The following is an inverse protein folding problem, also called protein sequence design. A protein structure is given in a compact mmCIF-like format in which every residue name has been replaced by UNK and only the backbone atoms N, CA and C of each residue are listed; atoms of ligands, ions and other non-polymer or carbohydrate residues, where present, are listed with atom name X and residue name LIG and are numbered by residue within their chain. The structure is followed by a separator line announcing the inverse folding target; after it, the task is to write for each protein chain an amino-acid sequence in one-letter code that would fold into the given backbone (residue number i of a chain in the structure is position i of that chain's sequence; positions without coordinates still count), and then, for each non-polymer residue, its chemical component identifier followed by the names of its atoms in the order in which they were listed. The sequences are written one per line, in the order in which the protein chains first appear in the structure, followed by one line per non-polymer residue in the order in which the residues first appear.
data_IF_530600407700
#
_entry.id   IF_530600407700
#
_cell.length_a   1.000
_cell.length_b   1.000
_cell.length_c   1.000
_cell.angle_alpha   90.00
_cell.angle_beta   90.00
_cell.angle_gamma   90.00
#
_symmetry.space_group_name_H-M   'P 1'
#
loop_
_entity.id
_entity.type
_entity.pdbx_description
1 polymer ?
#
# COMPACT_ATOMS: atom_id res chain seq x y z
N UNK A 1 14.52 7.56 -58.65
CA UNK A 1 14.82 5.67 -58.69
C UNK A 1 14.87 4.96 -58.00
N UNK A 2 14.38 4.23 -57.54
CA UNK A 2 13.97 3.77 -56.12
C UNK A 2 14.58 3.69 -54.93
N UNK A 3 13.54 3.25 -53.78
CA UNK A 3 12.98 3.68 -52.76
C UNK A 3 13.65 1.96 -52.23
N UNK A 4 13.99 2.11 -51.10
CA UNK A 4 14.09 1.04 -50.18
C UNK A 4 13.44 0.85 -48.88
N UNK A 5 12.51 0.19 -48.79
CA UNK A 5 11.57 0.01 -47.68
C UNK A 5 11.96 -0.87 -46.26
N UNK A 6 11.27 -0.12 -44.99
CA UNK A 6 11.31 -0.13 -43.98
C UNK A 6 10.56 -1.39 -43.81
N UNK A 7 10.76 -2.56 -42.95
CA UNK A 7 10.99 -3.79 -42.74
C UNK A 7 9.77 -3.45 -41.61
N UNK A 8 8.66 -2.98 -41.15
CA UNK A 8 7.79 -2.72 -40.20
C UNK A 8 8.21 -4.65 -39.34
N UNK A 9 8.34 -4.43 -38.09
CA UNK A 9 8.44 -5.41 -37.44
C UNK A 9 6.96 -5.67 -36.50
N UNK A 10 6.22 -5.87 -36.79
CA UNK A 10 5.01 -6.33 -36.39
C UNK A 10 4.75 -7.11 -34.87
N UNK A 11 4.45 -5.59 -33.49
CA UNK A 11 3.98 -6.18 -32.28
C UNK A 11 2.95 -7.12 -32.60
N UNK A 12 3.03 -8.40 -32.89
CA UNK A 12 2.07 -9.25 -32.62
C UNK A 12 1.69 -10.02 -31.36
N UNK A 13 0.71 -9.93 -30.50
CA UNK A 13 0.16 -10.20 -29.34
C UNK A 13 0.77 -11.77 -28.89
N UNK A 14 1.04 -11.81 -27.33
CA UNK A 14 1.17 -12.38 -26.60
C UNK A 14 0.29 -12.33 -25.22
N UNK A 15 -1.26 -13.06 -25.74
CA UNK A 15 -2.29 -13.56 -25.12
C UNK A 15 -1.76 -14.34 -24.31
N UNK A 16 -1.17 -14.56 -22.92
CA UNK A 16 -0.77 -15.05 -22.02
C UNK A 16 -2.07 -15.70 -21.60
N UNK A 17 -2.40 -17.28 -21.50
CA UNK A 17 -3.21 -17.60 -21.27
C UNK A 17 -3.76 -17.31 -19.75
N UNK A 18 -4.66 -16.59 -19.24
CA UNK A 18 -5.24 -16.24 -18.10
C UNK A 18 -5.33 -17.35 -17.15
N UNK A 19 -5.11 -18.51 -17.83
CA UNK A 19 -5.57 -19.54 -17.07
C UNK A 19 -4.67 -20.19 -16.35
N UNK A 20 -3.24 -20.67 -16.93
CA UNK A 20 -2.22 -21.37 -16.40
C UNK A 20 -1.01 -20.56 -14.99
N UNK A 21 -1.53 -19.79 -14.96
CA UNK A 21 -0.40 -18.88 -13.77
C UNK A 21 -1.68 -19.42 -12.63
N UNK A 22 -2.89 -19.07 -12.73
CA UNK A 22 -3.95 -19.49 -11.84
C UNK A 22 -4.54 -21.19 -11.14
N UNK A 23 -4.10 -21.65 -12.00
CA UNK A 23 -4.07 -23.60 -12.20
C UNK A 23 -3.04 -23.83 -11.02
N UNK A 24 -1.54 -23.38 -11.78
CA UNK A 24 -0.21 -23.33 -10.96
C UNK A 24 -0.62 -22.86 -9.42
N UNK A 25 -1.25 -21.69 -9.28
CA UNK A 25 -2.06 -21.16 -7.58
C UNK A 25 -2.52 -22.11 -7.10
N UNK A 26 -3.43 -22.81 -8.05
CA UNK A 26 -4.69 -23.39 -7.48
C UNK A 26 -4.02 -25.02 -6.75
N UNK A 27 -2.52 -25.26 -6.70
CA UNK A 27 -1.94 -26.33 -6.40
C UNK A 27 -1.19 -25.86 -5.24
N UNK A 28 -0.84 -24.54 -4.63
CA UNK A 28 -0.15 -24.15 -3.96
C UNK A 28 -0.26 -24.74 -2.90
N UNK A 29 -1.68 -24.94 -1.99
CA UNK A 29 -1.89 -25.85 -0.77
C UNK A 29 -1.35 -27.23 -0.74
N UNK A 30 -1.31 -28.13 -1.94
CA UNK A 30 -0.68 -29.05 -1.85
C UNK A 30 1.02 -29.10 -1.72
N UNK A 31 1.71 -28.49 -2.92
CA UNK A 31 3.12 -28.35 -2.68
C UNK A 31 3.54 -27.48 -0.93
N UNK A 32 2.55 -26.58 -0.62
CA UNK A 32 2.93 -26.25 0.78
C UNK A 32 2.97 -27.74 1.89
N UNK A 33 2.08 -28.34 1.85
CA UNK A 33 2.11 -29.63 2.64
C UNK A 33 3.00 -30.59 2.10
N UNK A 34 3.27 -30.70 1.18
CA UNK A 34 5.16 -31.58 0.75
C UNK A 34 5.85 -31.28 1.15
N UNK A 35 6.63 -29.56 0.73
CA UNK A 35 7.42 -28.80 1.36
C UNK A 35 7.80 -29.08 3.25
N UNK A 36 6.49 -28.75 3.63
CA UNK A 36 6.45 -28.80 4.93
C UNK A 36 7.05 -30.35 5.32
N UNK A 37 6.20 -30.98 4.96
CA UNK A 37 6.51 -32.87 5.79
C UNK A 37 8.00 -33.68 4.89
N UNK A 38 8.23 -32.81 4.12
CA UNK A 38 9.77 -33.00 3.63
C UNK A 38 10.83 -32.36 4.21
N UNK A 39 10.41 -31.62 5.15
CA UNK A 39 11.11 -30.24 5.74
C UNK A 39 12.36 -29.70 4.66
N UNK A 40 11.63 -29.32 3.63
CA UNK A 40 12.06 -28.79 2.22
C UNK A 40 11.96 -27.05 2.80
N UNK A 41 12.53 -26.59 3.35
CA UNK A 41 12.44 -24.94 3.83
C UNK A 41 12.89 -24.08 2.61
N UNK A 42 13.85 -24.38 1.75
CA UNK A 42 14.33 -23.79 0.65
C UNK A 42 13.20 -23.64 -0.62
N UNK A 43 12.34 -24.70 -0.56
CA UNK A 43 11.04 -25.06 -1.56
C UNK A 43 10.09 -24.04 -1.22
N UNK A 44 9.72 -24.02 0.14
CA UNK A 44 8.50 -23.04 1.13
C UNK A 44 9.06 -21.75 1.26
N UNK A 45 10.52 -21.11 1.01
CA UNK A 45 10.86 -19.98 0.62
C UNK A 45 10.63 -19.92 -0.87
N UNK A 46 10.97 -20.43 -1.57
CA UNK A 46 10.90 -20.34 -2.93
C UNK A 46 9.78 -19.38 -3.23
N UNK A 47 8.59 -20.76 -2.87
CA UNK A 47 7.19 -20.63 -3.22
C UNK A 47 6.40 -19.83 -2.68
N UNK A 48 6.99 -18.93 -1.26
CA UNK A 48 6.49 -17.81 -0.73
C UNK A 48 6.92 -16.75 -1.30
N UNK A 49 8.29 -16.58 -1.76
CA UNK A 49 8.87 -15.36 -2.72
C UNK A 49 8.18 -15.35 -4.07
N UNK A 50 7.41 -16.51 -4.91
CA UNK A 50 7.09 -16.43 -6.29
C UNK A 50 5.55 -15.81 -5.49
N UNK A 51 5.08 -16.20 -4.78
CA UNK A 51 3.19 -16.52 -4.89
C UNK A 51 2.92 -14.73 -3.54
N UNK A 52 3.97 -14.89 -2.62
CA UNK A 52 4.35 -13.88 -1.83
C UNK A 52 2.46 -13.01 -1.22
N UNK A 53 1.86 -12.36 -1.57
CA UNK A 53 0.76 -11.64 -1.28
C UNK A 53 -0.61 -12.84 -0.89
N UNK A 54 -0.43 -13.46 -2.23
CA UNK A 54 -1.35 -14.12 -2.78
C UNK A 54 -1.43 -15.31 -1.69
N UNK A 55 -0.56 -16.33 -1.48
CA UNK A 55 -0.30 -17.30 -0.54
C UNK A 55 -0.65 -16.87 0.58
N UNK A 56 -0.35 -16.12 1.62
CA UNK A 56 -0.44 -15.64 2.36
C UNK A 56 -1.72 -15.20 2.79
N UNK A 57 -2.76 -14.72 1.23
CA UNK A 57 -4.14 -14.36 1.59
C UNK A 57 -4.93 -14.96 1.60
N UNK A 58 -4.92 -16.14 0.55
CA UNK A 58 -5.73 -17.23 0.10
C UNK A 58 -5.44 -18.67 0.50
N UNK A 59 -4.38 -18.30 1.11
CA UNK A 59 -4.52 -19.84 1.84
C UNK A 59 -3.40 -19.76 3.33
N UNK A 60 -4.13 -19.10 4.20
CA UNK A 60 -3.02 -18.49 5.55
C UNK A 60 -3.41 -19.44 6.06
N UNK A 61 -4.06 -20.69 6.26
CA UNK A 61 -4.17 -21.76 7.21
C UNK A 61 -3.17 -22.49 6.93
N UNK A 62 -2.78 -23.04 5.51
CA UNK A 62 -1.41 -23.89 5.30
C UNK A 62 -0.68 -23.25 5.51
N UNK A 63 -0.12 -22.16 4.77
CA UNK A 63 0.92 -21.44 4.93
C UNK A 63 1.31 -21.47 6.96
N UNK A 64 -0.03 -21.25 7.57
CA UNK A 64 0.57 -20.91 9.25
C UNK A 64 0.97 -22.68 9.34
N UNK A 65 0.52 -23.53 9.27
CA UNK A 65 0.63 -25.01 9.52
C UNK A 65 2.14 -25.09 8.73
N UNK A 66 2.32 -24.96 7.74
CA UNK A 66 3.84 -25.21 7.12
C UNK A 66 4.51 -24.84 8.02
N UNK A 67 4.55 -23.13 8.33
CA UNK A 67 5.85 -22.43 9.06
C UNK A 67 5.60 -23.14 10.80
N UNK A 68 4.73 -23.57 11.12
CA UNK A 68 4.21 -23.58 12.45
C UNK A 68 4.94 -25.18 13.22
N UNK A 69 5.58 -25.54 12.07
CA UNK A 69 6.37 -26.76 12.04
C UNK A 69 8.13 -27.06 11.68
N UNK A 70 8.21 -25.41 11.95
CA UNK A 70 9.46 -25.04 11.67
C UNK A 70 10.54 -25.14 12.84
N UNK A 71 11.88 -25.60 13.03
CA UNK A 71 12.73 -25.17 14.32
C UNK A 71 12.57 -23.45 14.35
N UNK A 72 13.44 -23.08 15.60
CA UNK A 72 12.98 -21.75 15.51
C UNK A 72 14.40 -21.41 14.98
N UNK A 73 15.45 -22.15 14.79
CA UNK A 73 16.94 -22.27 14.35
C UNK A 73 16.54 -21.59 12.51
N UNK A 74 15.73 -22.46 12.04
CA UNK A 74 15.29 -22.46 10.98
C UNK A 74 15.14 -20.99 10.61
N UNK A 75 14.03 -20.46 11.15
CA UNK A 75 13.34 -19.12 11.36
C UNK A 75 14.66 -17.95 11.46
N UNK A 76 15.39 -18.18 12.11
CA UNK A 76 16.63 -17.07 12.06
C UNK A 76 17.34 -17.35 11.07
N UNK A 77 17.68 -18.72 10.49
CA UNK A 77 18.86 -18.25 9.07
C UNK A 77 17.53 -18.21 7.93
N UNK A 78 16.30 -18.08 8.04
CA UNK A 78 15.32 -18.04 6.86
C UNK A 78 14.51 -16.74 7.20
N UNK A 79 14.78 -15.55 7.50
CA UNK A 79 13.75 -14.40 8.08
C UNK A 79 13.34 -14.02 6.79
N UNK A 80 12.47 -14.60 5.61
CA UNK A 80 11.84 -14.54 5.07
C UNK A 80 10.94 -15.76 5.11
N UNK A 81 10.84 -16.61 5.63
CA UNK A 81 9.62 -17.43 6.19
C UNK A 81 9.23 -16.74 7.61
N UNK A 82 9.84 -16.45 8.18
CA UNK A 82 9.23 -15.32 9.55
C UNK A 82 8.67 -14.45 9.17
N UNK A 83 8.30 -13.56 7.57
CA UNK A 83 7.66 -12.87 7.39
C UNK A 83 6.45 -13.46 6.82
N UNK A 84 6.48 -14.57 5.64
CA UNK A 84 5.22 -15.88 5.52
C UNK A 84 4.48 -15.98 6.63
N UNK A 85 5.05 -16.29 7.97
CA UNK A 85 4.53 -16.56 9.22
C UNK A 85 3.48 -15.59 9.63
N UNK A 86 4.32 -14.33 9.74
CA UNK A 86 3.25 -13.44 9.93
C UNK A 86 2.38 -12.42 9.29
N UNK A 87 2.60 -12.65 7.72
CA UNK A 87 1.55 -12.62 6.68
C UNK A 87 0.47 -13.46 6.65
N UNK A 88 0.83 -14.80 7.00
CA UNK A 88 -0.29 -16.10 7.31
C UNK A 88 -1.39 -15.26 8.45
N UNK A 89 -0.30 -15.08 9.75
CA UNK A 89 -1.14 -15.12 10.79
C UNK A 89 -2.54 -13.78 10.73
N UNK A 90 -1.78 -12.40 10.24
CA UNK A 90 -2.33 -11.42 9.48
C UNK A 90 -3.80 -11.75 8.72
N UNK A 91 -3.69 -12.08 8.17
CA UNK A 91 -5.05 -12.71 6.85
C UNK A 91 -5.86 -13.58 8.12
N UNK A 92 -5.29 -14.43 8.76
CA UNK A 92 -6.30 -15.31 9.69
C UNK A 92 -6.62 -14.21 10.69
N UNK A 93 -6.28 -13.83 11.65
CA UNK A 93 -7.03 -12.16 12.32
C UNK A 93 -7.80 -11.76 11.50
N UNK A 94 -7.94 -11.35 10.22
CA UNK A 94 -8.83 -10.34 9.40
C UNK A 94 -9.78 -11.36 9.01
N UNK A 95 -9.87 -12.58 8.68
CA UNK A 95 -10.92 -13.41 8.30
C UNK A 95 -11.74 -13.67 9.14
N UNK A 96 -11.28 -13.73 11.18
CA UNK A 96 -11.74 -13.88 12.27
C UNK A 96 -12.04 -12.73 12.76
N UNK A 97 -12.22 -11.36 12.14
CA UNK A 97 -13.22 -9.86 12.60
C UNK A 97 -12.04 -9.82 13.60
N UNK A 98 -10.58 -10.66 13.93
CA UNK A 98 -9.68 -9.92 14.84
C UNK A 98 -9.25 -8.41 15.04
N UNK A 99 -8.93 -8.04 16.67
CA UNK A 99 -7.85 -6.63 15.75
C UNK A 99 -6.63 -6.84 15.24
N UNK A 100 -6.78 -5.82 14.51
CA UNK A 100 -5.03 -6.02 13.79
C UNK A 100 -4.10 -5.32 14.93
N UNK A 101 -4.15 -5.20 15.76
CA UNK A 101 -3.67 -4.49 16.56
C UNK A 101 -2.08 -5.23 16.91
N UNK A 102 -1.75 -6.61 17.32
CA UNK A 102 -1.30 -7.26 17.84
C UNK A 102 -0.32 -7.62 16.79
N UNK A 103 -0.84 -8.20 15.79
CA UNK A 103 -0.25 -7.95 14.57
C UNK A 103 1.11 -6.93 13.89
N UNK A 104 -0.05 -5.53 13.99
CA UNK A 104 0.94 -4.37 13.58
C UNK A 104 1.92 -4.34 14.42
N UNK A 105 1.90 -4.67 15.95
CA UNK A 105 2.75 -4.47 16.55
C UNK A 105 3.98 -5.19 16.52
N UNK A 106 3.75 -6.98 16.36
CA UNK A 106 4.84 -7.94 16.08
C UNK A 106 5.84 -7.23 14.70
N UNK A 107 4.66 -6.79 13.71
CA UNK A 107 5.19 -6.57 12.16
C UNK A 107 6.73 -5.04 12.37
N UNK A 108 6.37 -4.26 13.42
CA UNK A 108 6.91 -3.17 13.90
C UNK A 108 7.87 -3.36 14.94
N UNK A 109 7.68 -4.27 15.75
CA UNK A 109 8.81 -4.96 16.84
C UNK A 109 10.31 -5.73 15.74
N UNK A 110 9.62 -6.23 14.62
CA UNK A 110 10.63 -6.85 13.42
C UNK A 110 11.41 -5.00 12.77
N UNK A 111 10.23 -4.48 11.95
CA UNK A 111 10.85 -3.94 11.92
C UNK A 111 12.00 -2.55 12.60
N UNK A 112 11.79 -2.62 13.61
CA UNK A 112 12.67 -1.69 14.27
C UNK A 112 13.89 -2.51 14.64
N UNK A 113 14.04 -4.09 14.77
CA UNK A 113 14.83 -4.58 14.76
C UNK A 113 15.89 -4.32 13.73
N UNK A 114 15.23 -4.95 12.38
CA UNK A 114 15.58 -5.05 11.46
C UNK A 114 16.30 -2.95 10.94
N UNK A 115 16.10 -2.01 11.60
CA UNK A 115 16.19 -1.00 11.05
C UNK A 115 18.03 -0.65 12.03
N UNK A 116 18.38 -1.54 12.74
CA UNK A 116 19.51 -1.40 13.91
C UNK A 116 20.27 -2.30 13.11
N UNK A 117 19.96 -3.25 12.59
CA UNK A 117 20.65 -4.54 11.83
C UNK A 117 21.09 -4.02 10.40
N UNK A 118 20.11 -4.19 9.53
CA UNK A 118 20.07 -4.14 8.49
C UNK A 118 20.86 -2.91 7.26
N UNK A 119 21.60 -3.26 6.52
CA UNK A 119 22.66 -2.30 6.29
C UNK A 119 22.40 -2.78 4.71
N UNK A 120 21.93 -1.80 3.90
CA UNK A 120 21.76 -2.11 2.28
C UNK A 120 22.82 -2.44 1.53
N UNK A 121 23.91 -1.81 1.75
CA UNK A 121 25.26 -1.38 1.44
C UNK A 121 26.24 -3.16 1.49
N UNK A 122 25.82 -4.08 2.71
CA UNK A 122 26.43 -5.24 3.03
C UNK A 122 25.44 -6.36 2.63
N UNK A 123 24.10 -6.46 2.29
CA UNK A 123 23.53 -7.27 1.65
C UNK A 123 23.59 -8.10 0.18
N UNK A 124 23.68 -8.91 -0.11
CA UNK A 124 24.29 -9.60 -1.14
C UNK A 124 22.32 -10.32 -2.00
N UNK A 125 21.93 -10.09 -1.28
CA UNK A 125 20.35 -10.94 -1.91
C UNK A 125 19.55 -10.21 -2.10
N UNK A 126 18.91 -10.37 -3.34
CA UNK A 126 18.37 -8.78 -3.74
C UNK A 126 16.83 -9.31 -3.30
N UNK A 127 16.27 -10.59 -3.07
CA UNK A 127 15.20 -10.72 -2.46
C UNK A 127 15.18 -10.42 -0.99
N UNK A 128 16.30 -10.22 0.11
CA UNK A 128 16.18 -9.66 1.15
C UNK A 128 16.34 -8.39 1.32
N UNK A 129 16.82 -7.36 0.42
CA UNK A 129 17.04 -5.88 0.03
C UNK A 129 15.59 -5.74 -0.29
N UNK A 130 14.73 -6.26 -0.62
CA UNK A 130 13.33 -6.03 -1.25
C UNK A 130 12.53 -6.49 0.20
N UNK A 131 12.70 -6.97 0.65
CA UNK A 131 11.32 -7.48 1.93
C UNK A 131 11.90 -6.77 2.89
N UNK A 132 13.50 -6.98 3.30
CA UNK A 132 13.99 -6.02 4.49
C UNK A 132 13.84 -4.56 4.51
N UNK A 133 14.47 -3.76 3.34
CA UNK A 133 13.76 -2.63 2.66
C UNK A 133 12.53 -2.11 3.37
N UNK A 134 11.53 -3.20 2.78
CA UNK A 134 9.88 -2.46 2.64
C UNK A 134 9.35 -2.75 4.33
N UNK A 135 9.87 -3.69 4.81
CA UNK A 135 9.64 -4.03 6.01
C UNK A 135 10.58 -2.73 7.08
N UNK A 136 11.11 -2.05 6.68
CA UNK A 136 12.40 -1.30 7.91
C UNK A 136 11.46 -0.18 7.31
N UNK A 137 11.03 0.63 5.45
CA UNK A 137 10.26 1.48 4.98
C UNK A 137 9.05 1.85 5.95
N UNK A 138 8.15 0.42 5.91
CA UNK A 138 7.14 0.43 6.56
C UNK A 138 7.00 0.98 7.94
N UNK A 139 8.12 0.20 9.00
CA UNK A 139 8.11 0.66 9.97
C UNK A 139 8.64 2.21 10.18
N UNK A 140 9.59 3.01 9.58
CA UNK A 140 9.88 3.94 9.38
C UNK A 140 8.98 5.16 9.29
N UNK A 141 7.64 4.50 8.17
CA UNK A 141 6.49 5.31 7.81
C UNK A 141 5.36 5.38 8.75
N UNK A 142 5.53 4.53 9.55
CA UNK A 142 4.55 4.63 10.44
C UNK A 142 5.14 5.22 12.00
N UNK A 143 6.55 5.64 11.75
CA UNK A 143 7.17 6.68 13.06
C UNK A 143 6.99 8.04 12.38
N UNK A 144 6.34 8.11 11.32
CA UNK A 144 6.38 9.05 10.53
C UNK A 144 7.71 9.72 9.97
N UNK A 145 8.79 9.02 10.28
CA UNK A 145 9.99 9.71 9.96
C UNK A 145 10.82 9.46 7.93
N UNK A 146 9.07 9.87 7.43
CA UNK A 146 9.45 9.45 6.37
C UNK A 146 10.67 9.89 5.48
N UNK A 147 11.79 10.87 5.67
CA UNK A 147 12.68 11.59 4.98
C UNK A 147 13.67 10.76 5.21
N UNK A 148 14.05 9.94 6.36
CA UNK A 148 14.22 8.57 6.56
C UNK A 148 14.29 7.42 5.50
N UNK A 149 12.94 7.08 5.96
CA UNK A 149 12.14 5.58 5.04
C UNK A 149 12.11 6.27 3.44
N UNK A 150 12.92 7.73 2.68
CA UNK A 150 13.18 7.75 1.31
C UNK A 150 14.40 7.33 1.21
N UNK A 151 15.12 7.53 2.07
CA UNK A 151 17.01 7.56 2.12
C UNK A 151 17.11 6.15 1.75
N UNK A 152 16.43 5.73 3.05
CA UNK A 152 16.47 3.92 2.82
C UNK A 152 16.60 3.54 1.45
N UNK A 153 15.05 3.65 1.20
CA UNK A 153 14.50 3.09 -0.16
C UNK A 153 15.42 3.82 -1.74
N UNK A 154 16.33 5.07 -1.76
CA UNK A 154 16.68 5.07 -2.63
C UNK A 154 18.14 3.90 -2.35
N UNK A 155 19.09 3.75 -0.92
CA UNK A 155 20.33 3.10 -1.20
C UNK A 155 19.40 1.83 -1.28
N UNK A 156 18.75 1.13 -0.84
CA UNK A 156 18.03 -0.22 -1.16
C UNK A 156 17.67 -0.07 -2.98
N UNK A 157 17.29 1.04 -3.66
CA UNK A 157 17.46 0.53 -5.13
C UNK A 157 18.55 1.10 -5.78
N UNK A 158 19.39 1.75 -4.99
CA UNK A 158 20.95 2.10 -5.78
C UNK A 158 21.31 0.44 -5.81
N UNK A 159 21.37 -0.25 -4.42
CA UNK A 159 22.41 -1.29 -4.19
C UNK A 159 21.44 -2.69 -5.13
N UNK A 160 20.05 -2.48 -5.44
CA UNK A 160 19.53 -3.37 -6.15
C UNK A 160 20.22 -3.37 -7.80
N UNK A 161 20.16 -2.27 -8.07
CA UNK A 161 21.04 -1.89 -9.31
C UNK A 161 22.46 -2.37 -9.69
N UNK A 162 22.78 -2.29 -8.23
CA UNK A 162 24.21 -2.55 -8.39
C UNK A 162 24.45 -4.33 -8.24
N UNK A 163 23.32 -5.06 -7.70
CA UNK A 163 23.58 -6.38 -8.21
C UNK A 163 22.91 -6.90 -9.11
N UNK A 164 22.14 -6.52 -10.19
CA UNK A 164 21.64 -6.83 -11.48
C UNK A 164 22.60 -7.15 -12.03
N UNK A 165 22.42 -8.39 -12.82
CA UNK A 165 23.03 -9.46 -13.77
C UNK A 165 23.35 -8.35 -15.22
N UNK A 166 22.20 -7.65 -15.20
CA UNK A 166 22.23 -7.32 -16.75
C UNK A 166 21.90 -5.33 -16.03
N UNK A 167 23.05 -4.95 -17.02
CA UNK A 167 23.04 -3.16 -16.63
C UNK A 167 21.74 -2.98 -17.28
N UNK A 168 20.75 -2.12 -16.66
CA UNK A 168 19.27 -1.53 -17.53
C UNK A 168 18.49 -2.52 -17.32
N UNK A 169 18.32 -3.90 -17.14
CA UNK A 169 17.76 -4.79 -16.94
C UNK A 169 17.48 -5.30 -15.57
N UNK A 170 16.39 -4.73 -14.70
CA UNK A 170 15.93 -5.22 -13.49
C UNK A 170 14.60 -6.51 -13.55
N UNK A 171 15.79 -8.15 -13.39
CA UNK A 171 14.55 -8.71 -12.66
C UNK A 171 14.99 -8.79 -11.19
N UNK A 172 14.16 -7.82 -10.50
CA UNK A 172 14.41 -7.36 -8.91
C UNK A 172 12.90 -8.62 -8.72
N UNK A 173 13.47 -8.87 -7.45
CA UNK A 173 12.27 -10.21 -6.74
C UNK A 173 11.15 -9.31 -6.68
N UNK A 174 9.91 -9.46 -6.97
CA UNK A 174 8.40 -9.17 -6.71
C UNK A 174 8.20 -7.96 -7.44
N UNK A 175 8.54 -7.42 -8.81
CA UNK A 175 8.91 -6.31 -9.47
C UNK A 175 7.72 -4.92 -9.17
N UNK A 176 8.21 -4.13 -9.24
CA UNK A 176 7.26 -2.74 -8.34
C UNK A 176 7.21 -2.66 -7.14
N UNK A 177 7.52 -3.69 -6.46
CA UNK A 177 7.39 -3.73 -5.06
C UNK A 177 7.69 -2.80 -3.90
N UNK A 178 9.59 -2.18 -4.12
CA UNK A 178 9.91 -1.39 -3.49
C UNK A 178 9.54 -0.29 -3.91
N UNK A 179 9.35 -0.12 -5.45
CA UNK A 179 8.30 1.12 -5.96
C UNK A 179 7.41 1.90 -5.28
N UNK A 180 6.53 0.55 -4.77
CA UNK A 180 5.05 0.91 -4.31
C UNK A 180 5.58 1.22 -2.79
N UNK A 181 6.02 0.67 -2.08
CA UNK A 181 6.41 0.71 -0.83
C UNK A 181 7.36 2.53 -0.84
N UNK A 182 8.11 2.89 -1.84
CA UNK A 182 8.16 4.23 -1.71
C UNK A 182 7.20 5.11 -1.78
N UNK A 183 6.43 4.62 -2.68
CA UNK A 183 5.11 5.75 -2.74
C UNK A 183 4.47 6.20 -1.73
N UNK A 184 3.95 5.15 -1.23
CA UNK A 184 3.31 5.27 0.04
C UNK A 184 4.02 5.95 1.14
N UNK A 185 5.24 5.90 0.91
CA UNK A 185 5.63 6.58 2.17
C UNK A 185 5.74 8.03 1.94
N UNK A 186 6.58 8.58 0.35
CA UNK A 186 5.72 9.57 0.07
C UNK A 186 4.27 9.96 -0.13
N UNK A 187 3.19 9.18 -0.37
CA UNK A 187 2.20 9.63 -0.28
C UNK A 187 1.82 10.04 1.16
N UNK A 188 2.15 9.30 2.05
CA UNK A 188 2.34 9.81 4.03
C UNK A 188 3.45 10.65 4.02
N UNK A 189 3.99 11.39 3.59
CA UNK A 189 4.81 12.30 3.41
C UNK A 189 3.59 13.79 2.63
N UNK A 190 3.28 13.50 2.05
CA UNK A 190 2.31 14.18 1.50
C UNK A 190 2.79 14.77 -0.02
N UNK A 191 4.08 14.33 -0.87
CA UNK A 191 4.74 14.55 -1.31
C UNK A 191 3.98 14.14 -2.88
N UNK A 192 2.98 14.26 -3.24
CA UNK A 192 1.75 13.36 -3.94
C UNK A 192 2.42 13.52 -5.36
N UNK A 193 3.22 14.63 -6.30
CA UNK A 193 3.84 14.28 -7.25
C UNK A 193 4.91 13.42 -7.11
N UNK A 194 6.15 12.90 -6.31
CA UNK A 194 6.84 12.07 -6.22
C UNK A 194 5.96 10.38 -5.72
N UNK A 195 5.24 10.62 -5.00
CA UNK A 195 4.21 9.36 -4.87
C UNK A 195 3.78 8.80 -6.66
N UNK A 196 3.30 9.95 -6.96
CA UNK A 196 2.48 9.54 -8.47
C UNK A 196 3.30 8.90 -9.39
N UNK A 197 5.16 9.30 -9.71
CA UNK A 197 6.14 8.85 -10.23
C UNK A 197 6.33 7.45 -9.65
N UNK A 198 6.55 6.70 -8.52
CA UNK A 198 6.90 5.47 -8.03
C UNK A 198 5.94 4.56 -8.09
N UNK A 199 4.38 5.12 -8.21
CA UNK A 199 3.07 4.23 -8.11
C UNK A 199 3.32 3.85 -9.64
N UNK A 200 3.71 4.86 -10.79
CA UNK A 200 3.95 4.59 -12.16
C UNK A 200 4.71 3.82 -12.19
N UNK A 201 6.12 3.95 -11.54
CA UNK A 201 7.59 2.86 -11.93
C UNK A 201 6.88 1.43 -11.29
N UNK A 202 6.08 1.29 -10.06
CA UNK A 202 5.57 -0.26 -9.55
C UNK A 202 4.81 -0.83 -10.37
N UNK A 203 3.65 0.14 -11.17
CA UNK A 203 2.62 0.11 -12.06
C UNK A 203 3.26 -0.86 -12.88
N UNK A 204 4.61 -0.13 -14.02
CA UNK A 204 5.27 -0.59 -15.00
C UNK A 204 5.98 -1.61 -14.81
N UNK A 205 6.82 -2.00 -13.40
CA UNK A 205 7.68 -3.19 -13.12
C UNK A 205 6.51 -4.52 -12.81
N UNK A 206 5.70 -4.21 -12.21
CA UNK A 206 4.94 -5.52 -11.82
C UNK A 206 3.95 -5.74 -13.17
N UNK A 207 4.22 -5.49 -14.52
CA UNK A 207 3.30 -5.57 -15.71
C UNK A 207 3.89 -6.98 -16.23
N UNK A 208 5.32 -7.28 -16.06
CA UNK A 208 6.12 -8.41 -16.22
C UNK A 208 5.85 -9.23 -16.24
N UNK A 209 4.93 -9.71 -14.99
CA UNK A 209 4.57 -10.63 -14.16
C UNK A 209 3.14 -11.23 -13.82
N UNK A 210 2.72 -12.40 -14.58
CA UNK A 210 1.23 -12.85 -14.08
C UNK A 210 1.05 -13.62 -13.23
N UNK A 211 2.25 -13.81 -12.05
CA UNK A 211 1.75 -14.10 -10.89
C UNK A 211 1.85 -13.08 -9.45
N UNK A 212 2.40 -12.26 -9.62
CA UNK A 212 3.10 -10.92 -8.63
C UNK A 212 2.45 -9.33 -8.90
N UNK A 213 1.49 -9.61 -9.75
CA UNK A 213 0.79 -8.19 -10.67
C UNK A 213 -0.01 -6.96 -9.40
N UNK A 214 0.27 -8.09 -7.99
CA UNK A 214 -0.98 -7.20 -6.93
C UNK A 214 0.12 -5.62 -6.40
N UNK A 215 1.97 -5.73 -6.67
CA UNK A 215 2.30 -4.29 -6.68
C UNK A 215 1.78 -3.46 -7.77
N UNK A 216 1.82 -3.73 -8.78
CA UNK A 216 0.83 -3.09 -9.60
C UNK A 216 -0.18 -2.92 -9.88
N UNK A 217 -1.40 -3.79 -9.41
CA UNK A 217 -2.60 -3.26 -9.30
C UNK A 217 -2.76 -2.62 -8.17
N UNK A 218 -2.04 -2.11 -6.81
CA UNK A 218 -1.91 -1.85 -6.20
C UNK A 218 -2.04 -0.50 -6.28
N UNK A 219 -1.03 0.06 -7.10
CA UNK A 219 0.04 1.23 -7.13
C UNK A 219 -1.25 2.10 -8.25
N UNK A 220 -1.79 0.98 -9.15
CA UNK A 220 -3.14 1.70 -9.72
C UNK A 220 -3.98 2.13 -8.75
N UNK A 221 -4.64 1.35 -8.03
CA UNK A 221 -5.42 1.65 -7.13
C UNK A 221 -4.95 2.76 -6.30
N UNK A 222 -3.90 3.21 -5.92
CA UNK A 222 -3.53 4.35 -4.83
C UNK A 222 -3.00 5.30 -5.90
N UNK A 223 -2.73 5.43 -7.62
CA UNK A 223 -3.08 5.80 -7.88
C UNK A 223 -4.42 6.94 -8.35
N UNK A 224 -5.34 5.74 -8.68
CA UNK A 224 -6.51 6.47 -8.77
C UNK A 224 -7.20 7.30 -7.03
N UNK A 225 -6.84 6.67 -6.62
CA UNK A 225 -6.80 7.27 -4.90
C UNK A 225 -6.40 9.19 -4.86
N UNK A 226 -5.09 9.12 -5.54
CA UNK A 226 -4.16 10.17 -5.35
C UNK A 226 -5.23 11.20 -6.06
N UNK A 227 -5.20 10.66 -7.19
CA UNK A 227 -5.80 11.53 -8.61
C UNK A 227 -7.14 11.99 -8.05
N UNK A 228 -8.42 11.19 -7.57
CA UNK A 228 -9.57 11.73 -7.41
C UNK A 228 -9.78 12.29 -5.71
N UNK A 229 -8.76 12.62 -4.99
CA UNK A 229 -8.34 13.01 -4.09
C UNK A 229 -8.25 14.61 -4.71
N UNK A 230 -7.15 14.69 -5.65
CA UNK A 230 -7.19 16.17 -6.26
C UNK A 230 -8.02 16.21 -7.40
N UNK A 231 -9.72 15.76 -7.01
CA UNK A 231 -10.45 15.76 -8.63
C UNK A 231 -10.32 15.78 -9.88
N UNK A 232 -9.16 14.94 -10.07
CA UNK A 232 -8.70 14.65 -11.67
C UNK A 232 -10.00 13.59 -12.09
N UNK A 233 -10.84 13.50 -12.65
CA UNK A 233 -11.79 12.67 -13.02
C UNK A 233 -11.50 11.83 -13.70
N UNK A 234 -10.41 12.28 -15.24
CA UNK A 234 -10.29 11.44 -15.89
C UNK A 234 -9.27 10.68 -15.52
N UNK A 235 -8.16 11.18 -14.96
CA UNK A 235 -7.41 10.37 -14.28
C UNK A 235 -7.36 9.38 -13.52
N UNK A 236 -8.78 9.45 -12.76
CA UNK A 236 -9.66 8.59 -11.94
C UNK A 236 -9.99 7.36 -12.52
N UNK A 237 -10.55 7.82 -13.72
CA UNK A 237 -11.12 6.71 -14.83
C UNK A 237 -10.30 6.14 -15.59
N UNK A 238 -8.80 6.65 -15.95
CA UNK A 238 -8.11 5.81 -16.88
C UNK A 238 -7.19 4.75 -15.31
N UNK A 239 -7.07 5.20 -14.02
CA UNK A 239 -6.17 4.22 -13.15
C UNK A 239 -7.11 2.94 -12.87
N UNK A 240 -8.36 3.30 -12.40
CA UNK A 240 -9.13 2.53 -12.26
C UNK A 240 -9.69 1.42 -13.45
N UNK A 241 -9.62 2.01 -14.88
CA UNK A 241 -9.40 1.37 -15.87
C UNK A 241 -8.06 0.50 -15.98
N UNK A 242 -6.76 0.75 -15.26
CA UNK A 242 -5.60 0.21 -15.32
C UNK A 242 -5.93 -1.33 -14.04
N UNK A 243 -6.65 -0.86 -13.24
CA UNK A 243 -6.99 -1.95 -11.94
C UNK A 243 -7.57 -2.54 -12.37
N UNK A 244 -8.70 -3.17 -13.22
CA UNK A 244 -9.55 -3.09 -13.93
C UNK A 244 -9.00 -4.46 -14.55
N UNK A 245 -7.72 -4.08 -15.42
CA UNK A 245 -7.24 -5.07 -16.05
C UNK A 245 -6.51 -6.02 -15.72
N UNK A 246 -5.93 -5.83 -14.59
CA UNK A 246 -5.61 -7.28 -13.83
C UNK A 246 -6.57 -8.19 -13.49
N UNK A 247 -5.57 -9.18 -13.49
CA UNK A 247 -7.11 -10.54 -12.71
C UNK A 247 -7.59 -10.55 -11.41
N UNK A 248 -8.71 -10.74 -11.44
CA UNK A 248 -9.89 -10.29 -10.78
C UNK A 248 -9.38 -10.68 -8.79
N UNK A 249 -9.15 -9.37 -8.37
CA UNK A 249 -8.79 -9.71 -6.63
C UNK A 249 -9.55 -10.69 -6.16
N UNK A 250 -9.08 -11.71 -5.45
CA UNK A 250 -9.22 -12.45 -4.33
C UNK A 250 -9.94 -12.61 -3.11
N UNK A 251 -10.65 -12.67 -2.79
CA UNK A 251 -11.37 -12.32 -0.73
C UNK A 251 -10.20 -11.60 -0.16
N UNK A 252 -9.07 -12.69 0.20
CA UNK A 252 -8.17 -12.19 0.99
C UNK A 252 -7.11 -11.25 0.72
N UNK A 253 -7.03 -11.12 -0.92
CA UNK A 253 -6.21 -9.46 -1.45
C UNK A 253 -6.96 -8.50 -1.41
N UNK A 254 -8.51 -8.58 -1.75
CA UNK A 254 -9.22 -7.15 -2.16
C UNK A 254 -9.06 -6.04 -1.03
N UNK A 255 -8.96 -6.54 -0.12
CA UNK A 255 -9.08 -5.68 1.20
C UNK A 255 -7.40 -4.67 1.17
N UNK A 256 -6.55 -5.51 0.64
CA UNK A 256 -4.60 -5.19 1.00
C UNK A 256 -4.60 -4.17 -0.56
N UNK A 257 -4.91 -4.62 -1.59
CA UNK A 257 -4.61 -4.13 -2.89
C UNK A 257 -5.89 -3.33 -3.45
N UNK A 258 -6.89 -3.37 -3.26
CA UNK A 258 -8.03 -2.56 -3.97
C UNK A 258 -8.49 -1.31 -3.17
N UNK A 259 -8.00 -0.92 -1.45
CA UNK A 259 -8.30 0.24 -0.75
C UNK A 259 -8.22 1.22 -1.59
N UNK A 260 -7.58 1.53 -2.23
CA UNK A 260 -7.04 3.00 -2.36
C UNK A 260 -8.08 2.94 -4.29
N UNK A 261 -8.51 2.36 -4.50
CA UNK A 261 -9.57 2.21 -5.85
C UNK A 261 -11.10 2.36 -5.30
N UNK A 262 -11.25 1.91 -4.01
CA UNK A 262 -12.79 2.02 -3.16
C UNK A 262 -12.83 3.14 -3.00
N UNK A 263 -11.51 3.87 -2.07
CA UNK A 263 -11.21 5.06 -1.98
C UNK A 263 -11.73 6.49 -3.03
N UNK A 264 -11.17 6.28 -3.92
CA UNK A 264 -11.08 6.85 -4.83
C UNK A 264 -12.81 6.62 -6.07
N UNK A 265 -13.78 5.93 -5.80
CA UNK A 265 -14.84 5.53 -6.04
C UNK A 265 -15.70 6.02 -5.54
N UNK A 266 -15.68 6.04 -4.07
CA UNK A 266 -16.17 6.97 -3.14
C UNK A 266 -16.06 8.26 -3.05
N UNK A 267 -14.71 9.06 -3.57
CA UNK A 267 -14.67 10.55 -4.10
C UNK A 267 -15.48 10.38 -5.52
N UNK A 268 -15.65 9.90 -6.05
CA UNK A 268 -15.96 10.20 -7.38
C UNK A 268 -18.01 10.34 -6.81
N UNK A 269 -18.35 9.25 -6.26
CA UNK A 269 -19.59 9.14 -5.90
C UNK A 269 -19.93 10.74 -5.10
N UNK A 270 -19.23 11.24 -4.24
CA UNK A 270 -19.23 12.18 -3.45
C UNK A 270 -19.35 13.53 -4.60
N UNK A 271 -18.53 13.30 -5.59
CA UNK A 271 -18.54 14.74 -6.18
C UNK A 271 -19.68 14.83 -7.30
N UNK A 272 -20.22 13.26 -7.74
CA UNK A 272 -21.55 13.73 -8.47
C UNK A 272 -22.62 14.11 -7.33
N UNK A 273 -22.60 13.75 -5.69
CA UNK A 273 -23.73 13.88 -4.99
C UNK A 273 -24.68 12.50 -4.82
N UNK A 274 -24.01 10.88 -5.25
CA UNK A 274 -24.45 10.08 -5.03
C UNK A 274 -24.07 9.65 -3.37
N UNK A 275 -24.67 10.49 -2.65
CA UNK A 275 -24.89 9.43 -1.08
C UNK A 275 -24.70 8.39 -1.34
N UNK A 276 -26.29 7.45 -1.42
CA UNK A 276 -26.15 6.16 -1.63
C UNK A 276 -24.75 5.12 -1.86
N UNK A 277 -24.02 5.73 -3.23
CA UNK A 277 -22.87 5.09 -3.39
C UNK A 277 -21.40 5.30 -2.64
N UNK A 278 -21.70 6.63 -2.09
CA UNK A 278 -20.74 7.10 -0.88
C UNK A 278 -20.78 6.06 0.34
N UNK A 279 -22.19 5.69 0.79
CA UNK A 279 -22.20 5.13 2.03
C UNK A 279 -21.77 3.28 1.66
N UNK A 280 -22.24 3.10 0.44
CA UNK A 280 -22.07 1.38 0.19
C UNK A 280 -20.42 1.34 0.42
N UNK A 281 -19.22 2.30 -0.18
CA UNK A 281 -17.76 2.26 -0.42
C UNK A 281 -17.59 2.46 1.24
N UNK A 282 -18.22 3.25 1.92
CA UNK A 282 -17.71 3.50 3.08
C UNK A 282 -18.20 2.36 4.43
N UNK A 283 -19.40 1.64 3.78
CA UNK A 283 -19.71 0.72 4.68
C UNK A 283 -18.54 -0.36 4.61
N UNK A 284 -17.93 -1.14 2.90
CA UNK A 284 -16.79 -1.36 2.73
C UNK A 284 -15.21 -1.34 3.39
N UNK A 285 -14.93 0.18 3.27
CA UNK A 285 -13.38 0.13 3.72
C UNK A 285 -14.12 0.79 5.40
N UNK A 286 -14.53 1.04 5.88
CA UNK A 286 -14.34 1.79 7.19
C UNK A 286 -14.86 2.99 7.08
N UNK A 287 -14.55 4.10 8.14
CA UNK A 287 -14.89 5.35 8.49
C UNK A 287 -13.36 5.42 8.88
N UNK A 288 -12.33 5.17 8.61
CA UNK A 288 -10.93 5.48 9.18
C UNK A 288 -10.58 4.91 10.41
N UNK A 289 -11.64 4.47 11.41
CA UNK A 289 -10.60 3.55 12.63
C UNK A 289 -10.02 2.78 12.71
N UNK A 290 -10.50 1.54 11.30
CA UNK A 290 -9.52 0.63 11.18
C UNK A 290 -8.37 0.97 11.37
N UNK A 291 -7.47 0.01 11.82
CA UNK A 291 -6.02 -0.01 12.07
C UNK A 291 -5.12 0.11 10.07
N UNK A 292 -5.35 0.68 8.99
CA UNK A 292 -4.89 1.03 7.85
C UNK A 292 -3.58 1.93 7.52
N UNK A 293 -2.91 1.29 6.74
CA UNK A 293 -2.12 2.54 6.58
C UNK A 293 -2.85 3.85 5.73
N UNK A 294 -4.07 3.18 4.84
CA UNK A 294 -4.50 4.70 4.34
C UNK A 294 -5.82 4.98 5.06
N UNK A 295 -5.84 4.82 6.38
CA UNK A 295 -6.94 5.67 7.01
C UNK A 295 -7.12 6.79 7.30
N UNK A 296 -6.09 7.82 6.69
CA UNK A 296 -6.13 9.48 6.61
C UNK A 296 -7.05 9.57 5.65
N UNK A 297 -6.66 9.24 4.53
CA UNK A 297 -7.69 8.85 3.40
C UNK A 297 -9.40 8.25 3.29
N UNK A 298 -9.21 7.47 4.19
CA UNK A 298 -10.80 6.97 4.93
C UNK A 298 -11.40 8.01 5.19
N UNK A 299 -10.38 8.59 6.39
CA UNK A 299 -11.56 9.58 7.25
C UNK A 299 -11.40 10.77 6.40
N UNK A 300 -10.67 11.32 5.67
CA UNK A 300 -10.95 12.54 5.07
C UNK A 300 -12.37 12.39 3.88
N UNK A 301 -12.24 10.84 3.23
CA UNK A 301 -13.85 10.73 2.28
C UNK A 301 -14.68 10.75 3.43
N UNK A 302 -14.98 9.96 4.77
CA UNK A 302 -15.99 10.07 5.71
C UNK A 302 -16.16 11.44 6.05
N UNK A 303 -15.12 11.79 6.19
CA UNK A 303 -15.50 13.48 6.67
C UNK A 303 -16.54 14.36 5.56
N UNK A 304 -15.80 13.75 4.61
CA UNK A 304 -16.36 14.79 3.37
C UNK A 304 -17.78 14.47 2.87
N UNK A 305 -17.56 13.12 3.14
CA UNK A 305 -19.31 12.68 3.12
C UNK A 305 -20.39 13.42 4.04
N UNK A 306 -19.63 13.10 5.91
CA UNK A 306 -20.72 13.61 6.65
C UNK A 306 -20.95 15.22 6.49
N UNK A 307 -20.05 16.20 5.93
CA UNK A 307 -20.35 17.23 5.90
C UNK A 307 -20.97 17.81 4.75
N UNK A 308 -21.04 16.90 3.34
CA UNK A 308 -22.05 17.36 2.30
C UNK A 308 -23.70 16.68 2.76
N UNK A 309 -23.59 15.57 3.00
CA UNK A 309 -25.11 14.93 3.56
C UNK A 309 -25.46 14.68 5.10
N UNK A 310 -24.41 15.41 5.96
CA UNK A 310 -25.51 15.24 7.29
C UNK A 310 -24.44 16.40 8.17
N UNK A 311 -24.35 16.20 9.45
CA UNK A 311 -24.18 17.28 10.77
C UNK A 311 -22.55 17.54 10.97
N UNK A 312 -22.30 18.51 10.93
CA UNK A 312 -21.14 19.17 10.85
C UNK A 312 -20.37 19.13 11.97
N UNK A 313 -21.37 18.55 13.26
CA UNK A 313 -20.69 18.47 14.58
C UNK A 313 -20.51 16.90 14.63
N UNK A 314 -21.32 16.03 14.11
CA UNK A 314 -21.10 14.52 14.30
C UNK A 314 -20.14 14.36 12.98
N UNK A 315 -19.36 14.64 11.79
CA UNK A 315 -18.33 14.90 11.43
C UNK A 315 -17.19 15.02 12.50
N UNK A 316 -17.26 15.97 13.59
CA UNK A 316 -15.96 16.53 14.31
C UNK A 316 -15.68 15.30 15.42
N UNK A 317 -17.14 14.78 16.17
CA UNK A 317 -17.02 13.82 16.89
C UNK A 317 -16.43 12.25 16.34
N UNK A 318 -16.54 12.57 15.11
CA UNK A 318 -15.78 10.94 14.39
C UNK A 318 -14.49 11.34 14.31
N UNK A 319 -14.26 12.62 13.46
CA UNK A 319 -12.77 12.62 13.57
C UNK A 319 -12.28 12.37 15.29
N UNK A 320 -12.55 12.86 16.34
CA UNK A 320 -11.59 12.77 17.68
C UNK A 320 -11.82 11.34 17.68
N UNK A 321 -12.96 10.47 17.72
CA UNK A 321 -12.98 9.01 17.80
C UNK A 321 -12.41 8.13 16.99
N UNK A 322 -11.86 9.01 15.66
CA UNK A 322 -10.64 8.44 14.87
C UNK A 322 -9.29 8.67 15.39
N UNK A 323 -9.11 9.70 15.75
CA UNK A 323 -7.58 10.34 16.53
C UNK A 323 -7.60 9.53 17.78
N UNK A 324 -8.51 9.12 18.41
CA UNK A 324 -8.83 8.31 19.97
C UNK A 324 -7.79 7.17 19.53
N UNK A 325 -8.96 6.26 18.19
CA UNK A 325 -8.73 5.07 17.60
C UNK A 325 -7.11 4.68 17.18
N UNK A 326 -6.57 5.76 16.74
CA UNK A 326 -5.09 5.98 16.48
C UNK A 326 -4.06 6.63 17.25
N UNK A 327 -4.61 6.55 18.34
CA UNK A 327 -4.13 7.59 19.68
C UNK A 327 -2.82 6.26 19.95
N UNK A 328 -1.19 7.29 20.26
CA UNK A 328 -0.18 6.26 20.41
C UNK A 328 0.03 5.65 22.10
N UNK A 329 -0.76 6.70 22.85
CA UNK A 329 -0.64 6.48 24.48
C UNK A 329 -1.80 5.39 24.37
N UNK A 330 -2.82 4.90 23.51
CA UNK A 330 -3.99 4.42 23.19
C UNK A 330 -3.73 2.42 22.85
N UNK A 331 -2.50 2.96 22.09
CA UNK A 331 -1.54 2.17 20.73
C UNK A 331 -0.46 1.46 21.26
N UNK A 332 -0.13 2.21 22.06
CA UNK A 332 1.66 2.37 22.54
C UNK A 332 2.91 2.69 21.57
N UNK A 333 2.50 3.75 20.72
CA UNK A 333 3.30 4.15 19.87
C UNK A 333 3.95 5.26 19.61
N UNK A 334 4.88 5.95 19.16
CA UNK A 334 5.71 7.28 19.39
C UNK A 334 5.14 7.80 17.71
N UNK A 335 4.49 9.17 18.13
CA UNK A 335 4.59 10.42 16.60
C UNK A 335 3.48 10.13 15.58
N UNK A 336 2.35 9.93 15.56
CA UNK A 336 1.46 10.55 14.64
C UNK A 336 0.82 11.61 14.39
N UNK A 337 1.35 12.56 14.45
CA UNK A 337 1.06 14.16 14.83
C UNK A 337 1.46 14.54 13.18
N UNK A 338 2.46 13.58 12.28
CA UNK A 338 2.50 13.96 10.72
C UNK A 338 1.23 13.11 9.98
N UNK A 339 0.67 12.01 10.26
CA UNK A 339 -0.65 11.81 9.68
C UNK A 339 -1.60 12.63 9.54
N UNK A 340 -2.09 13.51 10.78
CA UNK A 340 -3.18 14.74 10.78
C UNK A 340 -2.71 15.76 9.92
N UNK A 341 -1.30 15.84 9.32
CA UNK A 341 -0.47 17.16 8.87
C UNK A 341 -1.15 16.58 6.89
N UNK A 342 -1.03 15.22 7.01
CA UNK A 342 -1.50 15.18 5.59
C UNK A 342 -3.33 15.18 5.50
N UNK A 343 -4.11 14.22 6.65
CA UNK A 343 -5.32 14.84 6.72
C UNK A 343 -5.70 16.19 6.53
N UNK A 344 -4.94 17.03 7.18
CA UNK A 344 -5.52 18.80 6.58
C UNK A 344 -4.93 18.98 5.16
N UNK A 345 -3.67 18.42 4.81
CA UNK A 345 -3.63 18.69 3.88
C UNK A 345 -4.60 18.07 2.80
N UNK A 346 -5.30 17.12 3.04
CA UNK A 346 -6.27 16.31 1.86
C UNK A 346 -7.26 17.44 2.04
N UNK A 347 -7.93 17.68 3.30
CA UNK A 347 -9.48 18.53 3.27
C UNK A 347 -8.79 20.26 2.65
N UNK A 348 -7.97 20.87 3.26
CA UNK A 348 -7.36 21.92 2.42
C UNK A 348 -7.24 21.93 1.22
N UNK A 349 -6.77 21.41 0.28
CA UNK A 349 -6.51 21.16 -1.61
C UNK A 349 -7.85 21.05 -2.27
N UNK A 350 -8.86 20.46 -1.09
CA UNK A 350 -10.33 19.91 -1.58
C UNK A 350 -11.01 22.01 -1.74
N UNK A 351 -10.80 22.19 -0.43
CA UNK A 351 -11.72 23.28 0.49
C UNK A 351 -10.78 24.81 -0.87
N UNK A 352 -9.38 24.82 -1.06
CA UNK A 352 -8.95 25.44 -2.23
C UNK A 352 -9.21 25.65 -3.23
N UNK A 353 -10.38 24.89 -3.74
CA UNK A 353 -10.84 24.70 -5.63
C UNK A 353 -12.18 25.73 -5.86
N UNK A 354 -11.79 26.95 -6.59
CA UNK A 354 -12.61 27.61 -6.57
C UNK A 354 -14.32 26.61 -6.69
N UNK A 355 -15.02 26.20 -6.24
CA UNK A 355 -16.14 25.37 -6.83
C UNK A 355 -16.94 26.94 -7.40
N UNK A 356 -17.17 26.75 -8.77
CA UNK A 356 -17.76 28.00 -9.75
C UNK A 356 -19.03 28.48 -8.63
N UNK A 357 -19.84 27.73 -7.66
CA UNK A 357 -20.34 28.26 -7.09
C UNK A 357 -20.44 27.97 -5.35
N UNK A 358 -19.84 29.10 -4.34
CA UNK A 358 -20.49 28.83 -3.10
C UNK A 358 -19.47 30.40 -2.20
N UNK A 359 -20.08 31.30 -2.15
CA UNK A 359 -19.82 32.21 -1.11
C UNK A 359 -19.70 31.87 0.19
N UNK A 360 -20.50 30.83 0.84
CA UNK A 360 -20.43 30.32 1.94
C UNK A 360 -18.77 29.97 2.56
N UNK A 361 -17.77 29.25 1.98
CA UNK A 361 -16.44 28.91 2.95
C UNK A 361 -15.72 29.82 3.11
N UNK A 362 -15.83 31.18 3.04
CA UNK A 362 -15.13 31.92 3.29
C UNK A 362 -14.92 32.56 4.77
N UNK A 363 -16.24 32.17 5.68
CA UNK A 363 -17.04 32.21 6.78
C UNK A 363 -16.96 31.41 8.25
N UNK A 364 -16.66 30.15 7.55
CA UNK A 364 -15.98 29.45 8.66
C UNK A 364 -14.56 29.16 9.65
N UNK A 365 -13.68 29.96 8.32
CA UNK A 365 -12.22 29.75 8.75
C UNK A 365 -12.04 31.08 9.50
N UNK A 366 -12.55 32.51 9.56
CA UNK A 366 -12.49 33.13 9.92
C UNK A 366 -12.19 33.80 11.40
N UNK A 367 -12.60 32.65 12.21
CA UNK A 367 -13.18 33.08 13.44
C UNK A 367 -11.51 32.18 14.86
N UNK A 368 -10.84 31.72 13.88
CA UNK A 368 -9.74 30.99 14.63
C UNK A 368 -8.50 30.65 13.99
N UNK A 369 -7.59 31.22 13.70
CA UNK A 369 -6.85 30.54 12.81
C UNK A 369 -5.89 29.52 13.70
N UNK A 370 -5.83 28.48 13.67
CA UNK A 370 -5.15 27.42 14.00
C UNK A 370 -3.37 27.26 13.05
N UNK A 371 -2.94 28.12 13.98
CA UNK A 371 -1.53 27.97 13.19
C UNK A 371 -1.07 26.87 12.48
N UNK A 372 -1.28 26.08 12.01
CA UNK A 372 -0.23 25.11 11.43
C UNK A 372 1.35 25.44 11.28
N UNK A 373 2.10 26.34 12.16
CA UNK A 373 3.55 26.86 11.79
C UNK A 373 4.29 26.29 12.89
N UNK A 374 5.14 25.20 13.68
CA UNK A 374 5.95 25.08 14.81
C UNK A 374 7.23 26.09 14.20
N UNK A 375 7.57 27.60 13.91
CA UNK A 375 8.65 27.89 13.89
C UNK A 375 8.57 28.95 15.29
N UNK A 376 9.84 28.97 16.47
CA UNK A 376 10.18 29.58 17.46
C UNK A 376 10.54 30.96 16.90
N UNK A 377 10.25 32.24 16.55
CA UNK A 377 10.77 33.00 16.39
C UNK A 377 10.51 34.39 15.59
N UNK A 378 9.24 34.29 14.77
CA UNK A 378 7.99 35.18 13.94
C UNK A 378 7.58 35.98 15.10
N UNK A 379 7.96 37.15 15.94
CA UNK A 379 7.23 38.02 16.30
C UNK A 379 6.58 39.13 15.48
N UNK A 380 5.12 39.18 16.46
CA UNK A 380 4.36 40.09 15.68
C UNK A 380 4.51 41.56 14.56
#
# INVERSE_FOLDING_TARGET
MASAGIEQVSISSRVAVAGAPMAAFAEAPVVLRRFAAERDWAGLEALYDRYWIALAAEYPEELAAAVSEMPVSVLHERPRLLFAALAARQALACRNGEQLYPYLRQYQDIGARLANEFDPASESSADNLVVFGSAVLTWLRLQGRFAEGESLGSRVSDRLAELSPVRGVEPVPRPGWLALQRALTRTMSGDFPGAAEQYRVAHEQARTEDVAFYAGARAAANLAMLFAQLGHHGAVHHWLGQLRSYPPLGPGTRFIVGEGGRIAEGWQALDRYDRAAVDAVLDEIGDGTRQTELWPFVTALSVARALHFGDPVVALESLETIRLSHDPGVTGRVSRRRCWNVLARICCSRAARPTGHCGSWRTAVRTRPICCCPRPGCGC
#
